data_IF_199185004586
#
_entry.id   IF_199185004586
#
_cell.length_a   1.000
_cell.length_b   1.000
_cell.length_c   1.000
_cell.angle_alpha   90.00
_cell.angle_beta   90.00
_cell.angle_gamma   90.00
#
_symmetry.space_group_name_H-M   'P 1'
#
loop_
_entity.id
_entity.type
_entity.pdbx_description
1 polymer ?
#
# COMPACT_ATOMS: atom_id res chain seq x y z
N UNK A 1 -29.27 -19.49 -0.87
CA UNK A 1 -27.50 -19.77 -1.11
C UNK A 1 -27.10 -18.44 -0.96
N UNK A 2 -26.54 -18.43 0.68
CA UNK A 2 -25.59 -17.56 1.25
C UNK A 2 -24.51 -17.09 0.71
N UNK A 3 -24.20 -16.13 -0.21
CA UNK A 3 -22.12 -15.99 -0.69
C UNK A 3 -21.72 -15.76 0.46
N UNK A 4 -20.71 -16.66 0.83
CA UNK A 4 -19.71 -16.44 1.96
C UNK A 4 -19.46 -14.94 1.82
N UNK A 5 -19.10 -14.51 2.36
CA UNK A 5 -18.19 -12.98 2.38
C UNK A 5 -17.09 -13.24 1.52
N UNK A 6 -16.92 -13.05 0.65
CA UNK A 6 -15.51 -13.02 0.18
C UNK A 6 -14.52 -12.70 1.12
N UNK A 7 -13.62 -13.79 1.53
CA UNK A 7 -12.64 -13.68 2.37
C UNK A 7 -11.77 -12.85 2.02
N UNK A 8 -11.45 -11.51 1.76
CA UNK A 8 -10.78 -10.82 1.13
C UNK A 8 -9.14 -11.19 2.10
N UNK A 9 -8.56 -11.84 1.34
CA UNK A 9 -6.76 -12.29 1.64
C UNK A 9 -6.18 -11.12 1.62
N UNK A 10 -5.15 -10.82 2.61
CA UNK A 10 -4.01 -9.62 2.57
C UNK A 10 -3.59 -9.31 1.08
N UNK A 11 -2.81 -10.62 0.85
CA UNK A 11 -2.66 -10.79 -0.99
C UNK A 11 -3.85 -10.00 -2.08
N UNK A 12 -4.74 -10.38 -1.79
CA UNK A 12 -5.33 -9.85 -3.15
C UNK A 12 -6.00 -8.82 -2.82
N UNK A 13 -6.53 -8.19 -2.09
CA UNK A 13 -6.16 -6.00 -1.70
C UNK A 13 -5.08 -6.02 -2.04
N UNK A 14 -3.88 -6.33 -1.41
CA UNK A 14 -2.54 -5.58 -1.85
C UNK A 14 -2.52 -5.38 -3.84
N UNK A 15 -3.08 -6.84 -3.71
CA UNK A 15 -2.35 -6.87 -5.21
C UNK A 15 -3.22 -6.34 -6.19
N UNK A 16 -4.84 -5.99 -5.71
CA UNK A 16 -5.55 -4.74 -6.39
C UNK A 16 -4.87 -3.26 -6.39
N UNK A 17 -4.77 -2.64 -5.02
CA UNK A 17 -4.40 -1.85 -4.53
C UNK A 17 -2.77 -1.53 -5.55
N UNK A 18 -1.96 -2.62 -5.72
CA UNK A 18 -0.50 -1.97 -6.83
C UNK A 18 -0.69 -1.83 -7.81
N UNK A 19 -2.02 -2.51 -8.42
CA UNK A 19 -2.39 -2.12 -9.96
C UNK A 19 -2.92 -0.96 -10.03
N UNK A 20 -3.60 -0.48 -8.94
CA UNK A 20 -4.51 1.12 -9.11
C UNK A 20 -3.38 1.73 -8.88
N UNK A 21 -2.00 1.68 -7.95
CA UNK A 21 -0.99 2.23 -7.91
C UNK A 21 -0.55 2.74 -9.02
N UNK A 22 -0.13 1.77 -9.64
CA UNK A 22 0.57 1.63 -11.20
C UNK A 22 -0.30 2.39 -12.16
N UNK A 23 -1.50 2.26 -11.98
CA UNK A 23 -2.22 2.89 -12.93
C UNK A 23 -2.10 4.55 -12.51
N UNK A 24 -2.06 4.72 -11.02
CA UNK A 24 -1.62 6.47 -10.90
C UNK A 24 -0.36 6.56 -11.57
N UNK A 25 0.71 5.38 -11.49
CA UNK A 25 1.81 6.11 -11.70
C UNK A 25 1.62 6.22 -13.29
N UNK A 26 1.47 5.45 -14.00
CA UNK A 26 1.13 5.40 -15.95
C UNK A 26 0.63 6.77 -15.92
N UNK A 27 -0.62 7.41 -15.07
CA UNK A 27 -1.22 9.01 -15.27
C UNK A 27 -0.22 9.91 -15.06
N UNK A 28 -0.08 9.69 -14.27
CA UNK A 28 1.23 10.52 -14.13
C UNK A 28 2.21 10.93 -14.99
N UNK A 29 2.55 10.18 -15.61
CA UNK A 29 3.84 10.14 -16.66
C UNK A 29 2.64 10.60 -18.06
N UNK A 30 2.17 9.86 -18.70
CA UNK A 30 1.36 10.18 -19.68
C UNK A 30 0.61 11.57 -19.29
N UNK A 31 0.43 12.19 -18.26
CA UNK A 31 -0.71 13.32 -18.27
C UNK A 31 0.60 14.42 -18.05
N UNK A 32 1.85 14.08 -18.63
CA UNK A 32 3.15 15.03 -18.04
C UNK A 32 3.03 15.50 -16.69
N UNK A 33 2.35 15.05 -15.72
CA UNK A 33 2.60 15.60 -14.45
C UNK A 33 4.02 15.24 -14.30
N UNK A 34 5.05 15.97 -14.18
CA UNK A 34 6.55 15.42 -13.95
C UNK A 34 6.53 15.13 -12.61
N UNK A 35 6.92 13.86 -12.32
CA UNK A 35 6.74 13.74 -10.54
C UNK A 35 7.96 12.29 -10.37
N UNK A 36 8.64 12.25 -11.17
CA UNK A 36 10.01 11.10 -11.45
C UNK A 36 10.12 10.72 -9.59
N UNK A 37 10.27 10.97 -8.97
CA UNK A 37 11.08 10.59 -7.43
C UNK A 37 9.44 9.82 -6.85
N UNK A 38 8.16 10.92 -7.08
CA UNK A 38 6.60 10.26 -6.52
C UNK A 38 6.46 8.69 -7.62
N UNK A 39 6.57 8.76 -8.72
CA UNK A 39 6.51 7.52 -9.71
C UNK A 39 6.92 6.44 -9.61
N UNK A 40 8.42 6.90 -9.18
CA UNK A 40 9.79 5.89 -8.15
C UNK A 40 8.85 5.38 -7.11
N UNK A 41 8.72 5.71 -6.11
CA UNK A 41 7.86 5.08 -4.82
C UNK A 41 6.65 4.28 -4.92
N UNK A 42 6.05 5.01 -5.99
CA UNK A 42 4.52 4.00 -6.18
C UNK A 42 5.23 3.05 -7.13
N UNK A 43 5.70 3.07 -7.65
CA UNK A 43 6.07 1.86 -8.68
C UNK A 43 6.90 0.37 -8.06
N UNK A 44 7.66 1.14 -6.74
CA UNK A 44 8.72 0.17 -5.99
C UNK A 44 7.49 -0.43 -5.15
N UNK A 45 6.80 0.41 -4.01
CA UNK A 45 5.45 0.09 -3.29
C UNK A 45 4.30 -0.75 -4.28
N UNK A 46 4.10 -1.06 -5.96
CA UNK A 46 3.02 -1.67 -6.19
C UNK A 46 3.86 -3.30 -6.31
N UNK A 47 5.51 -2.87 -6.80
CA UNK A 47 6.32 -4.22 -6.67
C UNK A 47 6.21 -5.08 -5.68
N UNK A 48 5.91 -4.38 -4.50
CA UNK A 48 6.55 -5.44 -3.00
C UNK A 48 5.13 -5.95 -3.01
N UNK A 49 3.89 -5.11 -2.77
CA UNK A 49 2.83 -5.05 -2.09
C UNK A 49 2.10 -6.82 -1.94
N UNK A 50 2.30 -7.89 -3.08
CA UNK A 50 2.02 -8.35 -3.23
C UNK A 50 2.41 -9.72 -2.19
N UNK A 51 4.06 -9.72 -2.41
CA UNK A 51 5.23 -10.27 -1.68
C UNK A 51 4.75 -10.11 -0.04
N UNK A 52 4.45 -8.76 0.24
CA UNK A 52 4.40 -8.30 1.79
C UNK A 52 2.68 -8.64 2.10
N UNK A 53 1.47 -9.12 1.17
CA UNK A 53 0.38 -9.46 1.53
C UNK A 53 0.47 -10.87 1.26
N UNK A 54 1.37 -12.06 1.21
CA UNK A 54 1.79 -13.29 1.51
C UNK A 54 2.59 -13.28 2.99
N UNK A 55 2.94 -12.92 3.21
CA UNK A 55 4.04 -12.30 4.65
C UNK A 55 2.66 -11.81 5.70
N UNK A 56 2.01 -11.07 5.53
CA UNK A 56 0.74 -10.49 6.72
C UNK A 56 -0.13 -12.26 6.55
N UNK A 57 -0.44 -12.71 5.47
CA UNK A 57 -0.83 -14.19 5.67
C UNK A 57 -0.36 -15.43 6.27
N UNK A 58 0.91 -15.16 6.15
CA UNK A 58 1.83 -16.37 6.76
C UNK A 58 1.86 -16.22 8.32
N UNK A 59 2.02 -15.16 8.51
CA UNK A 59 2.00 -14.63 10.20
C UNK A 59 1.20 -15.27 10.98
N UNK A 60 -0.15 -15.27 10.84
CA UNK A 60 -0.80 -15.82 11.19
C UNK A 60 -1.08 -17.18 11.81
N UNK A 61 0.37 -18.31 10.88
CA UNK A 61 0.76 -19.61 11.77
C UNK A 61 1.48 -19.27 13.22
N UNK A 62 2.00 -17.97 13.67
CA UNK A 62 2.94 -18.13 14.31
C UNK A 62 2.11 -17.04 15.49
N UNK A 63 1.84 -17.17 16.58
CA UNK A 63 1.40 -16.08 17.40
C UNK A 63 2.83 -15.04 17.92
N UNK A 64 3.81 -15.58 17.71
CA UNK A 64 4.59 -14.88 17.95
C UNK A 64 5.34 -13.60 16.42
N UNK A 65 4.64 -14.03 15.82
CA UNK A 65 4.39 -13.08 14.33
C UNK A 65 3.66 -12.72 14.24
N UNK A 66 2.20 -12.82 14.25
CA UNK A 66 0.93 -12.33 14.47
C UNK A 66 0.98 -10.54 14.60
N UNK A 67 2.08 -9.99 15.58
CA UNK A 67 2.16 -9.01 15.98
C UNK A 67 2.78 -8.16 15.29
N UNK A 68 3.42 -8.46 14.30
CA UNK A 68 4.65 -8.57 13.50
C UNK A 68 3.62 -7.81 11.86
N UNK A 69 3.27 -9.49 11.44
CA UNK A 69 1.99 -8.81 10.83
C UNK A 69 1.06 -7.96 10.37
N UNK A 70 0.50 -7.68 11.63
CA UNK A 70 -0.63 -6.35 11.74
C UNK A 70 0.15 -5.20 11.88
N UNK A 71 0.88 -5.14 12.62
CA UNK A 71 2.46 -3.77 12.35
C UNK A 71 2.24 -3.51 11.06
N UNK A 72 2.98 -4.45 9.71
CA UNK A 72 3.34 -4.82 8.60
C UNK A 72 1.53 -4.05 7.62
N UNK A 73 0.67 -4.49 8.18
CA UNK A 73 -0.46 -4.69 7.50
C UNK A 73 -0.88 -2.72 7.81
N UNK A 74 -0.88 -2.51 9.02
CA UNK A 74 -0.92 -1.33 9.48
C UNK A 74 -0.33 0.12 8.70
N UNK A 75 1.08 -0.41 8.11
CA UNK A 75 1.43 0.46 7.83
C UNK A 75 1.12 0.71 6.28
N UNK A 76 1.25 -0.26 5.63
CA UNK A 76 0.45 -0.08 4.49
C UNK A 76 -0.81 0.71 4.37
N UNK A 77 -1.88 0.04 5.26
CA UNK A 77 -3.19 1.33 5.32
C UNK A 77 -2.71 2.42 5.50
N UNK A 78 -1.68 2.87 6.33
CA UNK A 78 -1.43 4.33 6.43
C UNK A 78 -0.83 5.13 4.98
N UNK A 79 0.00 4.01 4.42
CA UNK A 79 0.81 4.29 2.94
C UNK A 79 -0.72 4.44 2.06
N UNK A 80 -1.60 3.94 1.95
CA UNK A 80 -2.72 4.16 1.10
C UNK A 80 -3.25 5.02 1.61
N UNK A 81 -3.41 5.42 2.96
CA UNK A 81 -4.41 6.52 3.12
C UNK A 81 -4.00 8.18 2.83
N UNK A 82 -2.08 7.73 3.18
CA UNK A 82 -1.78 8.93 2.72
C UNK A 82 -1.70 9.14 1.28
N UNK A 83 -1.86 8.28 0.28
CA UNK A 83 -2.47 8.31 -1.16
C UNK A 83 -3.91 9.04 -1.32
N UNK A 84 -4.41 8.79 -0.73
CA UNK A 84 -6.22 9.49 -0.62
C UNK A 84 -5.90 10.69 -0.31
N UNK A 85 -5.48 11.74 0.86
CA UNK A 85 -5.09 12.87 1.47
C UNK A 85 -4.54 13.27 0.22
N UNK A 86 -3.52 12.67 -0.58
CA UNK A 86 -3.06 13.70 -1.65
C UNK A 86 -3.31 13.94 -3.14
N UNK A 87 -5.04 12.91 -2.94
CA UNK A 87 -5.47 13.08 -3.87
C UNK A 87 -4.68 12.35 -5.14
N UNK A 88 -3.88 11.44 -5.29
CA UNK A 88 -3.04 10.25 -5.96
C UNK A 88 -4.09 9.31 -5.85
N UNK A 89 -5.36 9.79 -7.02
CA UNK A 89 -6.19 9.11 -7.68
C UNK A 89 -6.72 8.41 -8.82
N UNK A 90 -6.93 7.91 -9.43
CA UNK A 90 -6.53 7.29 -10.78
C UNK A 90 -7.54 7.75 -11.53
N UNK A 91 -9.27 8.80 -11.08
CA UNK A 91 -9.42 9.88 -11.56
C UNK A 91 -8.68 10.77 -11.84
N UNK A 92 -8.40 11.36 -10.47
CA UNK A 92 -7.01 12.90 -10.54
C UNK A 92 -5.97 12.83 -11.26
N UNK A 93 -5.60 11.87 -11.26
CA UNK A 93 -4.40 11.61 -12.31
C UNK A 93 -4.49 11.51 -13.69
N UNK A 94 -5.79 10.97 -13.98
CA UNK A 94 -5.95 10.57 -15.74
C UNK A 94 -6.16 12.02 -16.30
N UNK A 95 -6.41 13.33 -15.55
CA UNK A 95 -6.66 14.40 -16.12
C UNK A 95 -5.24 15.32 -16.38
N UNK A 96 -5.41 15.54 -18.04
CA UNK A 96 -4.82 16.42 -18.65
C UNK A 96 -4.54 17.75 -18.16
N UNK A 97 -3.38 18.29 -17.37
CA UNK A 97 -3.12 19.35 -17.07
C UNK A 97 -3.32 20.18 -17.38
N UNK A 98 -2.89 20.85 -18.81
CA UNK A 98 -3.17 21.56 -20.20
C UNK A 98 -4.22 22.01 -20.47
N UNK A 99 -5.22 21.12 -20.10
CA UNK A 99 -6.79 21.35 -20.56
C UNK A 99 -7.50 22.61 -19.34
N UNK A 100 -7.43 23.90 -19.96
CA UNK A 100 -8.21 24.68 -18.63
C UNK A 100 -9.91 24.09 -18.37
N UNK A 101 -10.91 23.11 -19.47
CA UNK A 101 -11.32 23.03 -19.13
C UNK A 101 -11.76 21.72 -18.21
N UNK A 102 -10.79 20.72 -17.86
CA UNK A 102 -10.48 19.31 -17.43
C UNK A 102 -10.04 19.85 -15.98
N UNK A 103 -9.41 21.23 -15.73
CA UNK A 103 -9.20 21.71 -14.38
C UNK A 103 -10.13 22.55 -13.47
N UNK A 104 -11.14 22.22 -14.53
CA UNK A 104 -12.44 22.58 -13.49
C UNK A 104 -13.27 22.06 -13.39
N UNK A 105 -13.39 20.36 -13.95
CA UNK A 105 -13.82 19.51 -13.37
C UNK A 105 -13.03 18.84 -12.33
N UNK A 106 -14.10 18.55 -10.84
CA UNK A 106 -13.55 18.19 -9.65
C UNK A 106 -12.43 17.59 -8.77
N UNK A 107 -11.58 17.40 -9.92
CA UNK A 107 -10.21 16.45 -9.54
C UNK A 107 -8.86 16.96 -9.63
N UNK A 108 -8.81 18.08 -9.06
CA UNK A 108 -7.65 19.05 -8.53
C UNK A 108 -6.25 18.18 -7.73
N UNK A 109 -5.65 17.43 -8.41
CA UNK A 109 -4.22 16.95 -7.83
C UNK A 109 -3.29 18.79 -6.96
N UNK A 110 -3.39 18.02 -5.52
CA UNK A 110 -2.51 19.46 -5.16
C UNK A 110 -1.15 19.37 -5.47
N UNK A 111 -1.10 20.71 -6.81
CA UNK A 111 0.37 20.13 -7.41
C UNK A 111 1.36 21.40 -6.51
N UNK A 112 0.98 22.00 -5.18
CA UNK A 112 1.80 22.26 -4.20
C UNK A 112 2.59 21.30 -3.10
N UNK A 113 3.47 21.49 -2.57
CA UNK A 113 4.50 20.74 -1.75
C UNK A 113 4.90 18.98 -2.35
N UNK A 114 4.83 18.90 -3.51
CA UNK A 114 5.58 17.79 -4.30
C UNK A 114 6.61 17.25 -3.52
N UNK A 115 7.14 17.72 -3.21
CA UNK A 115 9.14 17.48 -2.62
C UNK A 115 8.34 17.19 -1.28
N UNK A 116 7.67 17.45 -0.34
CA UNK A 116 7.51 16.93 0.78
C UNK A 116 6.29 15.32 0.76
N UNK A 117 5.73 15.69 -0.47
CA UNK A 117 4.77 14.35 -0.56
C UNK A 117 5.36 13.20 -1.08
N UNK A 118 6.59 13.12 -2.06
CA UNK A 118 7.39 12.63 -2.43
C UNK A 118 8.25 11.92 -1.50
N UNK A 119 8.39 12.71 -0.44
CA UNK A 119 9.64 12.55 0.68
C UNK A 119 9.00 11.53 1.40
N UNK A 120 7.46 11.80 2.06
CA UNK A 120 6.79 11.74 3.00
C UNK A 120 6.38 9.55 2.63
N UNK A 121 5.82 9.96 1.64
CA UNK A 121 5.54 8.69 0.90
C UNK A 121 6.86 7.84 0.78
N UNK A 122 7.91 8.12 0.65
CA UNK A 122 9.01 7.15 0.43
C UNK A 122 9.65 7.14 1.64
N UNK A 123 9.65 7.62 2.91
CA UNK A 123 9.66 7.29 4.28
C UNK A 123 9.22 6.24 4.78
N UNK A 124 7.67 6.60 4.21
CA UNK A 124 6.49 5.30 4.73
C UNK A 124 6.78 4.16 3.89
N UNK A 125 7.45 4.22 2.73
CA UNK A 125 7.81 2.62 1.86
C UNK A 125 9.17 2.36 2.47
N UNK A 126 10.39 3.11 3.16
CA UNK A 126 11.14 2.80 4.12
C UNK A 126 10.35 1.90 5.25
N UNK A 127 9.58 2.60 5.59
CA UNK A 127 8.80 1.82 6.60
C UNK A 127 8.20 1.04 6.76
N UNK A 128 7.75 0.13 5.71
CA UNK A 128 6.97 -0.78 5.26
C UNK A 128 7.97 -1.61 4.90
N UNK A 129 9.54 -1.48 4.33
CA UNK A 129 10.52 -2.33 3.78
C UNK A 129 10.89 -2.79 5.42
N UNK A 130 11.22 -2.26 6.16
CA UNK A 130 12.04 -2.13 7.74
C UNK A 130 10.59 -3.09 8.14
N UNK A 131 9.83 -3.05 8.41
CA UNK A 131 8.57 -3.62 8.67
C UNK A 131 8.54 -5.64 8.37
N UNK A 132 8.51 -5.88 6.76
CA UNK A 132 8.33 -6.23 6.31
C UNK A 132 9.51 -7.41 6.20
N UNK A 133 10.81 -7.21 6.64
CA UNK A 133 12.17 -7.57 6.56
C UNK A 133 12.40 -8.12 7.98
N UNK A 134 11.68 -7.20 9.33
CA UNK A 134 11.78 -7.43 10.68
C UNK A 134 10.66 -9.05 10.84
N UNK A 135 9.13 -8.61 9.86
CA UNK A 135 8.64 -9.71 9.94
C UNK A 135 9.48 -11.57 9.29
N UNK A 136 9.89 -10.92 7.97
CA UNK A 136 10.71 -12.19 7.15
C UNK A 136 11.41 -12.24 8.25
N UNK A 137 12.28 -11.70 8.90
CA UNK A 137 13.18 -12.52 9.85
C UNK A 137 12.70 -13.24 11.37
N UNK A 138 11.50 -13.08 11.85
CA UNK A 138 10.90 -13.56 12.56
C UNK A 138 10.13 -14.88 11.89
N UNK A 139 9.90 -14.88 10.74
CA UNK A 139 9.82 -16.17 10.53
C UNK A 139 11.01 -17.64 10.28
N UNK A 140 12.17 -16.67 9.90
CA UNK A 140 13.16 -18.01 9.98
C UNK A 140 13.86 -18.15 11.30
N UNK A 141 13.55 -16.91 12.08
CA UNK A 141 13.52 -17.83 13.73
C UNK A 141 12.49 -18.59 14.21
N UNK A 142 10.95 -18.81 13.85
CA UNK A 142 10.06 -19.22 14.34
C UNK A 142 9.74 -20.38 13.67
N UNK A 143 10.22 -20.76 12.81
CA UNK A 143 10.56 -22.01 11.66
C UNK A 143 9.40 -21.69 11.00
N UNK A 144 8.65 -20.45 10.75
CA UNK A 144 7.45 -20.23 10.07
C UNK A 144 7.25 -20.50 8.55
N UNK A 145 6.40 -21.68 7.41
CA UNK A 145 7.04 -21.93 6.19
C UNK A 145 6.76 -20.36 5.89
N UNK A 146 8.28 -19.97 5.13
CA UNK A 146 8.23 -18.60 3.99
C UNK A 146 7.61 -18.67 2.86
N UNK A 147 6.26 -17.98 2.22
CA UNK A 147 6.24 -18.00 1.01
C UNK A 147 6.81 -17.55 0.39
N UNK A 148 6.95 -18.32 -1.00
CA UNK A 148 7.87 -18.05 -2.36
C UNK A 148 7.32 -16.21 -2.45
N UNK A 149 8.36 -15.15 -2.89
CA UNK A 149 8.49 -14.30 -2.80
C UNK A 149 9.72 -13.47 -4.06
N UNK A 150 8.82 -13.02 -5.39
CA UNK A 150 10.15 -12.08 -5.82
C UNK A 150 10.89 -11.04 -5.44
N UNK A 151 10.55 -10.85 -4.13
CA UNK A 151 11.12 -9.87 -3.31
C UNK A 151 12.18 -10.40 -2.43
N UNK A 152 13.40 -10.05 -2.69
CA UNK A 152 14.75 -10.49 -1.66
C UNK A 152 14.57 -9.69 -0.52
N UNK A 153 13.75 -10.05 0.50
CA UNK A 153 14.00 -9.34 1.99
C UNK A 153 15.40 -9.50 2.33
N UNK A 154 16.29 -8.39 3.04
CA UNK A 154 17.44 -8.52 3.68
C UNK A 154 17.43 -8.94 5.18
N UNK A 155 18.36 -9.98 5.43
CA UNK A 155 18.23 -10.63 6.59
C UNK A 155 18.51 -9.70 7.76
N UNK A 156 17.39 -9.15 8.56
CA UNK A 156 17.64 -8.63 9.93
C UNK A 156 17.55 -9.29 11.38
N UNK A 157 18.37 -8.92 12.58
CA UNK A 157 18.02 -9.70 13.63
C UNK A 157 16.36 -9.31 13.78
N UNK A 158 15.90 -10.74 14.23
CA UNK A 158 14.80 -10.28 14.95
C UNK A 158 14.79 -9.87 15.91
N UNK A 159 13.33 -9.01 16.57
CA UNK A 159 13.38 -8.16 17.57
C UNK A 159 11.75 -8.19 18.11
N UNK A 160 11.53 -8.19 19.65
CA UNK A 160 10.37 -8.06 20.22
C UNK A 160 9.42 -6.94 20.02
N UNK A 161 7.99 -7.76 19.06
CA UNK A 161 6.94 -6.54 18.43
C UNK A 161 6.92 -5.26 19.52
N UNK A 162 7.31 -3.90 19.18
CA UNK A 162 7.23 -2.77 19.89
C UNK A 162 5.70 -2.60 19.46
N UNK A 163 5.02 -3.13 20.07
CA UNK A 163 3.08 -2.91 20.41
C UNK A 163 2.26 -2.48 19.39
N UNK A 164 1.89 -3.49 18.57
CA UNK A 164 1.09 -3.10 17.17
C UNK A 164 -0.50 -2.26 17.84
N UNK A 165 -1.08 -1.51 16.93
CA UNK A 165 -2.26 -0.23 17.36
C UNK A 165 -3.13 -1.23 18.08
N UNK A 166 -3.92 -1.39 18.89
CA UNK A 166 -5.09 -2.39 19.16
C UNK A 166 -6.10 -2.19 17.63
N UNK A 167 -6.00 -2.21 16.19
CA UNK A 167 -6.53 -2.45 15.72
C UNK A 167 -6.33 -3.96 14.99
N UNK A 168 -7.91 -4.71 14.94
CA UNK A 168 -8.04 -5.99 14.74
C UNK A 168 -7.62 -5.98 12.67
N UNK A 169 -7.28 -7.00 12.24
CA UNK A 169 -6.64 -7.42 10.89
C UNK A 169 -7.94 -7.35 10.22
N UNK A 170 -9.28 -7.50 10.42
CA UNK A 170 -10.78 -7.28 9.98
C UNK A 170 -10.68 -5.55 9.62
N UNK A 171 -10.78 -5.22 10.62
CA UNK A 171 -10.45 -3.60 10.62
C UNK A 171 -10.02 -2.86 9.47
N UNK A 172 -8.46 -3.37 9.49
CA UNK A 172 -7.64 -3.12 8.54
C UNK A 172 -7.67 -3.37 7.08
N UNK A 173 -8.40 -4.27 6.91
CA UNK A 173 -9.25 -5.24 5.21
C UNK A 173 -9.91 -4.18 5.11
N UNK A 174 -11.16 -4.10 5.60
CA UNK A 174 -11.77 -2.91 5.82
C UNK A 174 -11.91 -1.85 5.09
N UNK A 175 -10.69 -1.28 6.13
CA UNK A 175 -10.13 0.24 5.19
C UNK A 175 -9.85 0.48 4.47
N UNK A 176 -8.62 -0.78 3.70
CA UNK A 176 -8.12 -0.87 2.84
C UNK A 176 -9.04 -1.25 1.43
N UNK A 177 -10.34 -2.00 1.55
CA UNK A 177 -11.03 -2.20 0.56
C UNK A 177 -12.14 -0.56 0.15
N UNK A 178 -12.23 0.08 1.31
CA UNK A 178 -12.85 1.52 0.91
C UNK A 178 -11.83 2.16 0.15
N UNK A 179 -10.81 2.23 0.50
CA UNK A 179 -9.81 3.10 0.28
C UNK A 179 -9.23 2.45 -1.64
N UNK A 180 -9.37 1.21 -1.60
CA UNK A 180 -9.35 0.97 -2.87
C UNK A 180 -10.51 1.28 -3.85
N UNK A 181 -11.77 1.59 -3.31
CA UNK A 181 -12.97 1.77 -3.92
C UNK A 181 -12.73 3.46 -4.52
N UNK A 182 -12.09 4.28 -2.87
CA UNK A 182 -11.59 5.50 -3.49
C UNK A 182 -10.89 5.93 -4.65
N UNK A 183 -9.55 5.45 -4.65
CA UNK A 183 -8.14 4.79 -4.89
C UNK A 183 -9.05 5.43 -7.04
N UNK A 184 -9.50 3.90 -6.50
CA UNK A 184 -10.33 3.58 -7.87
C UNK A 184 -11.28 4.53 -8.78
N UNK A 185 -11.66 5.01 -7.85
CA UNK A 185 -13.21 6.40 -8.62
C UNK A 185 -13.95 4.68 -8.67
N UNK A 186 -14.24 4.54 -7.83
CA UNK A 186 -15.88 3.55 -7.61
C UNK A 186 -16.56 4.32 -6.88
N UNK A 187 -16.13 4.95 -6.02
CA UNK A 187 -17.07 5.55 -5.93
C UNK A 187 -17.37 7.14 -6.05
N UNK A 188 -18.99 7.57 -6.20
CA UNK A 188 -18.69 9.11 -6.97
C UNK A 188 -18.95 9.53 -5.91
N UNK A 189 -17.90 11.01 -6.19
CA UNK A 189 -17.79 12.15 -5.12
C UNK A 189 -19.30 12.70 -4.44
#
# INVERSE_FOLDING_TARGET
>A
MTSSPTSYNAVDLLTSLAGIITTIATNLHANRLDRAGLRATLKEYAARAESDGKLINASRQSQRCVEHGLLLAYVHMEFITTLLRYNLTVPATAVKWYSVRSLLKRYRLSLFGIPAQARDLRAQLENIQNKAELLYADFVEGGVQIPETPILYRKVTACEPVGAPPEAIHDLLRRGTLAEQELSGKIPP
#
